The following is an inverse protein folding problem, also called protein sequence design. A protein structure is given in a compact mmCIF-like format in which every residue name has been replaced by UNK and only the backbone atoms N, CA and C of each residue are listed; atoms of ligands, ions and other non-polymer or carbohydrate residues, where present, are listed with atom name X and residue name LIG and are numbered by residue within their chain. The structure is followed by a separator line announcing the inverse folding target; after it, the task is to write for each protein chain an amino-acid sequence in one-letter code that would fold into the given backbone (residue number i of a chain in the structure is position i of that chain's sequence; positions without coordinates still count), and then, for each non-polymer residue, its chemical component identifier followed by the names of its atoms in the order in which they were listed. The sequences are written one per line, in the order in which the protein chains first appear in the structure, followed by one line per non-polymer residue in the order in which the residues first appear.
data_IF_975560092774
#
_entry.id   IF_975560092774
#
_cell.length_a   1.000
_cell.length_b   1.000
_cell.length_c   1.000
_cell.angle_alpha   90.00
_cell.angle_beta   90.00
_cell.angle_gamma   90.00
#
_symmetry.space_group_name_H-M   'P 1'
#
loop_
_entity.id
_entity.type
_entity.pdbx_description
1 polymer ?
#
# COMPACT_ATOMS: atom_id res chain seq x y z
N UNK A 1 68.18 -38.67 -29.00
CA UNK A 1 69.69 -37.76 -29.83
C UNK A 1 70.11 -36.73 -29.48
N UNK A 2 71.55 -37.01 -29.05
CA UNK A 2 72.50 -35.89 -29.12
C UNK A 2 73.06 -34.38 -28.66
N UNK A 3 73.40 -34.39 -27.79
CA UNK A 3 74.72 -34.31 -27.59
C UNK A 3 75.25 -32.54 -27.95
N UNK A 4 76.19 -31.93 -27.21
CA UNK A 4 77.18 -32.20 -26.29
C UNK A 4 77.66 -30.53 -26.25
N UNK A 5 78.54 -30.20 -24.86
CA UNK A 5 79.38 -30.44 -24.60
C UNK A 5 80.84 -28.78 -25.43
N UNK A 6 80.90 -28.74 -24.58
CA UNK A 6 82.65 -28.47 -24.29
C UNK A 6 82.90 -26.74 -23.76
N UNK A 7 83.54 -26.32 -22.49
CA UNK A 7 84.45 -26.74 -21.69
C UNK A 7 85.86 -26.00 -22.37
N UNK A 8 86.61 -25.32 -21.79
CA UNK A 8 87.65 -25.14 -21.63
C UNK A 8 88.17 -23.70 -20.91
N UNK A 9 88.44 -23.36 -20.17
CA UNK A 9 89.93 -23.32 -19.35
C UNK A 9 91.05 -21.89 -19.44
N UNK A 10 91.05 -21.46 -18.18
CA UNK A 10 92.29 -21.79 -17.62
C UNK A 10 93.47 -20.25 -18.34
N UNK A 11 93.81 -19.53 -17.84
CA UNK A 11 95.01 -18.74 -17.00
C UNK A 11 95.01 -18.11 -15.80
N UNK A 12 95.79 -18.33 -14.81
CA UNK A 12 96.28 -17.47 -13.51
C UNK A 12 97.36 -16.84 -13.87
N UNK A 13 97.40 -15.46 -13.37
CA UNK A 13 98.81 -15.04 -13.26
C UNK A 13 98.22 -13.50 -12.13
N UNK A 14 99.54 -14.34 -10.79
CA UNK A 14 99.93 -13.36 -9.91
C UNK A 14 100.78 -11.47 -10.39
N UNK A 15 100.12 -10.82 -9.41
CA UNK A 15 101.37 -9.89 -8.59
C UNK A 15 100.51 -8.77 -7.53
N UNK A 16 101.63 -8.98 -6.62
CA UNK A 16 101.73 -8.86 -5.20
C UNK A 16 101.53 -7.02 -4.68
N UNK A 17 101.22 -7.00 -3.66
CA UNK A 17 101.61 -5.86 -2.70
C UNK A 17 101.07 -4.33 -3.23
N UNK A 18 100.28 -4.01 -2.09
CA UNK A 18 100.35 -2.57 -1.91
C UNK A 18 99.15 -2.45 -0.66
N UNK A 19 99.78 -2.51 0.69
CA UNK A 19 98.96 -2.13 1.44
C UNK A 19 98.67 -0.75 1.90
N UNK A 20 97.48 -0.21 2.02
CA UNK A 20 97.15 1.20 2.67
C UNK A 20 95.57 0.82 3.20
N UNK A 21 95.70 1.17 4.56
CA UNK A 21 95.16 1.59 5.88
C UNK A 21 94.14 2.48 5.54
N UNK A 22 92.57 1.87 5.05
CA UNK A 22 91.76 2.90 4.39
C UNK A 22 90.77 2.16 5.48
N UNK A 23 90.41 3.24 6.79
CA UNK A 23 89.24 2.56 7.94
C UNK A 23 88.08 3.45 7.47
N UNK A 24 87.23 2.11 7.43
CA UNK A 24 85.56 2.16 6.23
C UNK A 24 84.95 2.97 7.67
N UNK A 25 84.80 4.15 7.53
CA UNK A 25 83.04 4.81 8.10
C UNK A 25 82.41 4.09 7.49
N UNK A 26 81.61 2.49 8.17
CA UNK A 26 80.35 1.80 7.75
C UNK A 26 79.48 3.24 8.06
N UNK A 27 78.42 3.69 7.28
CA UNK A 27 77.51 4.54 7.02
C UNK A 27 76.56 3.90 8.57
N UNK A 28 76.73 4.67 9.29
CA UNK A 28 75.29 4.28 10.28
C UNK A 28 74.34 4.32 9.66
N UNK A 29 73.17 3.05 9.51
CA UNK A 29 71.89 2.98 9.17
C UNK A 29 71.11 3.42 10.07
N UNK A 30 70.72 4.87 9.60
CA UNK A 30 69.32 5.43 10.12
C UNK A 30 68.56 4.70 10.60
N UNK A 31 68.06 4.25 11.88
CA UNK A 31 66.71 4.09 11.87
C UNK A 31 66.04 4.42 11.78
N UNK A 32 64.88 4.00 10.62
CA UNK A 32 64.12 5.02 9.98
C UNK A 32 62.93 5.84 11.56
N UNK A 33 63.01 6.51 11.69
CA UNK A 33 62.21 7.28 13.04
C UNK A 33 60.85 6.36 12.99
N UNK A 34 60.18 6.19 13.87
CA UNK A 34 58.52 5.62 14.49
C UNK A 34 58.01 6.36 13.49
N UNK A 35 57.28 5.97 12.19
CA UNK A 35 56.15 6.53 11.87
C UNK A 35 54.90 7.55 12.65
N UNK A 36 54.57 8.76 12.42
CA UNK A 36 54.07 9.40 13.53
C UNK A 36 52.50 8.78 13.61
N UNK A 37 51.71 8.49 14.22
CA UNK A 37 50.49 7.52 14.31
C UNK A 37 49.94 8.24 13.37
N UNK A 38 48.94 7.26 12.34
CA UNK A 38 48.07 7.83 11.12
C UNK A 38 47.27 8.89 12.21
N UNK A 39 46.82 10.10 11.66
CA UNK A 39 45.51 10.70 12.30
C UNK A 39 44.43 10.35 11.87
N UNK A 40 43.05 9.85 12.37
CA UNK A 40 42.31 9.49 12.37
C UNK A 40 41.15 10.52 12.69
N UNK A 41 39.99 10.34 11.73
CA UNK A 41 38.99 11.05 12.53
C UNK A 41 37.62 9.97 12.90
N UNK A 42 37.37 10.55 14.75
CA UNK A 42 36.65 9.48 15.10
C UNK A 42 35.53 9.79 15.93
N UNK A 43 34.40 9.33 15.70
CA UNK A 43 33.09 9.52 16.50
C UNK A 43 32.72 8.70 17.66
N UNK A 44 31.91 9.18 18.69
CA UNK A 44 31.36 8.73 19.61
C UNK A 44 29.64 7.82 19.16
N UNK A 45 29.82 6.59 19.33
CA UNK A 45 28.66 5.64 18.99
C UNK A 45 27.65 6.76 20.52
N UNK A 46 26.90 6.83 19.90
CA UNK A 46 25.33 7.81 20.40
C UNK A 46 24.28 6.59 20.28
N UNK A 47 23.25 6.59 20.96
CA UNK A 47 22.03 6.70 21.17
C UNK A 47 21.08 7.78 20.11
N UNK A 48 20.59 7.06 18.97
CA UNK A 48 19.57 8.21 18.16
C UNK A 48 18.45 7.59 17.77
N UNK A 49 17.42 7.95 17.78
CA UNK A 49 15.95 7.74 17.13
C UNK A 49 16.51 7.85 15.70
N UNK A 50 15.80 5.86 15.21
CA UNK A 50 15.70 6.02 13.37
C UNK A 50 14.08 5.10 13.52
N UNK A 51 13.79 5.73 12.34
CA UNK A 51 12.58 5.38 12.32
C UNK A 51 12.87 4.19 11.30
N UNK A 52 12.14 2.64 11.74
CA UNK A 52 12.52 1.64 11.18
C UNK A 52 11.74 1.98 9.72
N UNK A 53 12.11 1.45 8.66
CA UNK A 53 10.96 1.22 7.72
C UNK A 53 11.11 0.32 6.50
N UNK A 54 10.12 -0.43 6.02
CA UNK A 54 10.61 -1.89 5.43
C UNK A 54 9.90 -1.48 3.87
N UNK A 55 10.78 -1.83 2.55
CA UNK A 55 10.12 -1.45 1.75
C UNK A 55 9.53 -2.66 0.83
N UNK A 56 8.42 -2.84 0.17
CA UNK A 56 7.77 -4.00 -0.10
C UNK A 56 7.00 -3.14 -1.55
N UNK A 57 7.15 -3.96 -3.12
CA UNK A 57 6.40 -3.73 -4.17
C UNK A 57 5.04 -3.85 -3.55
N UNK A 58 4.18 -2.85 -4.12
CA UNK A 58 2.30 -2.96 -3.88
C UNK A 58 2.04 -2.43 -5.50
N UNK A 59 0.58 -2.67 -4.68
CA UNK A 59 -0.51 -2.50 -6.08
C UNK A 59 -1.70 -1.68 -5.58
N UNK A 60 -2.06 -0.44 -6.10
CA UNK A 60 -2.89 0.06 -6.01
C UNK A 60 -4.11 -0.40 -6.74
N UNK A 61 -5.21 -0.69 -5.32
CA UNK A 61 -6.39 -1.05 -5.98
C UNK A 61 -7.82 -0.29 -5.71
N UNK A 62 -8.91 -0.05 -6.12
CA UNK A 62 -9.84 0.47 -5.78
C UNK A 62 -10.25 -0.15 -4.50
N UNK A 63 -10.96 0.84 -3.92
CA UNK A 63 -12.09 0.05 -3.06
C UNK A 63 -13.23 -0.66 -3.09
N UNK A 64 -14.20 -0.70 -4.24
CA UNK A 64 -15.06 -0.87 -4.52
C UNK A 64 -14.72 -0.97 -6.20
N UNK A 65 -15.41 -2.18 -6.87
CA UNK A 65 -15.49 -1.93 -8.33
C UNK A 65 -16.61 -3.03 -8.55
N UNK A 66 -17.24 -2.37 -9.54
CA UNK A 66 -18.83 -2.60 -9.89
C UNK A 66 -18.74 -2.66 -11.31
N UNK A 67 -19.27 -3.81 -11.94
CA UNK A 67 -19.38 -4.22 -13.26
C UNK A 67 -20.89 -3.96 -13.71
N UNK A 68 -21.22 -3.06 -14.36
CA UNK A 68 -22.19 -2.40 -14.61
C UNK A 68 -23.27 -3.35 -15.98
N UNK A 69 -24.30 -4.47 -15.59
CA UNK A 69 -25.10 -5.18 -17.05
C UNK A 69 -26.51 -4.99 -16.72
N UNK A 70 -26.90 -4.82 -17.80
CA UNK A 70 -27.82 -4.99 -18.23
C UNK A 70 -29.08 -6.11 -17.55
N UNK A 71 -30.07 -5.99 -16.70
CA UNK A 71 -30.71 -6.76 -16.04
C UNK A 71 -32.28 -7.49 -16.96
N UNK A 72 -32.53 -6.42 -17.73
CA UNK A 72 -34.00 -6.70 -19.12
C UNK A 72 -33.23 -6.50 -20.42
N UNK A 73 -33.43 -7.47 -21.41
CA UNK A 73 -33.70 -7.17 -22.43
C UNK A 73 -34.48 -6.23 -23.09
N UNK A 74 -33.56 -5.37 -23.94
CA UNK A 74 -33.92 -4.16 -24.59
C UNK A 74 -33.24 -3.27 -25.31
N UNK A 75 -33.39 -2.49 -26.22
CA UNK A 75 -32.90 -1.53 -27.00
C UNK A 75 -32.02 -0.71 -26.16
N UNK A 76 -30.61 -0.26 -26.27
CA UNK A 76 -29.91 0.74 -25.93
C UNK A 76 -29.66 2.16 -26.76
N UNK A 77 -31.16 3.22 -25.98
CA UNK A 77 -31.32 4.45 -26.96
C UNK A 77 -30.20 5.43 -26.52
N UNK A 78 -29.70 5.39 -25.24
CA UNK A 78 -29.04 6.27 -25.04
C UNK A 78 -27.83 6.53 -23.80
N UNK A 79 -26.26 6.72 -24.06
CA UNK A 79 -25.35 6.32 -22.95
C UNK A 79 -25.37 8.54 -22.34
N UNK A 80 -25.55 8.37 -20.81
CA UNK A 80 -25.77 9.84 -20.65
C UNK A 80 -24.54 10.52 -19.90
N UNK A 81 -23.65 9.50 -19.95
CA UNK A 81 -22.33 9.93 -19.42
C UNK A 81 -21.18 9.87 -20.16
N UNK A 82 -19.82 10.59 -20.18
CA UNK A 82 -18.83 10.73 -20.82
C UNK A 82 -17.92 9.39 -20.44
N UNK A 83 -17.11 8.61 -21.27
CA UNK A 83 -16.62 7.80 -21.07
C UNK A 83 -15.01 8.44 -19.63
N UNK A 84 -14.73 7.85 -18.66
CA UNK A 84 -13.33 8.50 -17.82
C UNK A 84 -13.81 9.90 -17.16
N UNK A 85 -15.14 10.04 -16.80
CA UNK A 85 -15.64 11.03 -16.08
C UNK A 85 -15.79 9.82 -14.62
N UNK A 86 -15.63 11.24 -13.60
CA UNK A 86 -16.74 10.70 -12.08
C UNK A 86 -18.00 10.53 -12.32
N UNK A 87 -18.55 9.63 -11.93
CA UNK A 87 -20.34 10.00 -11.52
C UNK A 87 -20.22 9.46 -9.94
N UNK A 88 -21.57 10.02 -9.40
CA UNK A 88 -22.04 9.91 -8.63
C UNK A 88 -22.85 8.20 -8.06
N UNK A 89 -23.41 8.30 -6.99
CA UNK A 89 -24.00 6.79 -6.49
C UNK A 89 -25.78 7.49 -6.83
N UNK A 90 -26.92 6.85 -8.06
CA UNK A 90 -27.60 7.07 -8.63
C UNK A 90 -27.58 7.67 -10.15
N UNK A 91 -26.52 8.46 -10.38
CA UNK A 91 -26.24 8.89 -11.62
C UNK A 91 -26.75 8.14 -12.81
N UNK A 92 -28.05 8.57 -13.68
CA UNK A 92 -28.68 7.92 -14.97
C UNK A 92 -26.96 7.41 -15.74
N UNK A 93 -26.78 6.25 -16.24
CA UNK A 93 -25.73 6.11 -17.02
C UNK A 93 -26.32 5.07 -18.06
N UNK A 94 -27.33 4.30 -18.65
CA UNK A 94 -27.63 3.88 -19.38
C UNK A 94 -29.68 4.02 -19.22
N UNK A 95 -30.28 4.61 -20.62
CA UNK A 95 -31.22 4.33 -21.20
C UNK A 95 -31.40 3.43 -21.93
N UNK A 96 -32.59 2.57 -21.55
CA UNK A 96 -33.36 1.80 -22.35
C UNK A 96 -34.34 1.90 -23.13
N UNK A 97 -34.74 0.71 -24.03
CA UNK A 97 -36.35 1.30 -24.95
C UNK A 97 -37.28 1.38 -23.30
N UNK A 98 -38.06 1.95 -22.67
CA UNK A 98 -39.22 2.31 -22.17
C UNK A 98 -40.59 1.14 -22.65
N UNK A 99 -40.90 2.06 -23.76
CA UNK A 99 -42.45 1.81 -24.54
C UNK A 99 -42.78 0.12 -24.35
N UNK A 100 -42.41 -0.08 -24.42
CA UNK A 100 -42.75 -1.75 -23.93
C UNK A 100 -43.01 -2.20 -22.77
N UNK A 101 -42.21 -1.65 -21.65
CA UNK A 101 -42.74 -1.85 -20.41
C UNK A 101 -43.30 -1.30 -19.57
N UNK A 102 -44.09 0.28 -20.21
CA UNK A 102 -44.51 0.37 -19.67
C UNK A 102 -46.24 0.54 -20.22
N UNK A 103 -46.34 -0.14 -21.61
CA UNK A 103 -47.52 -0.77 -21.98
C UNK A 103 -47.74 -2.20 -21.41
N UNK A 104 -46.79 -3.23 -20.81
CA UNK A 104 -47.17 -3.74 -19.55
C UNK A 104 -47.74 -3.99 -18.58
N UNK A 105 -46.75 -2.24 -17.63
CA UNK A 105 -47.13 -2.31 -16.69
C UNK A 105 -48.64 -1.80 -16.42
N UNK A 106 -49.00 -1.03 -17.57
CA UNK A 106 -50.00 -0.26 -17.60
C UNK A 106 -51.38 -1.60 -18.22
N UNK A 107 -51.25 -2.38 -18.53
CA UNK A 107 -51.96 -3.66 -19.12
C UNK A 107 -52.29 -4.35 -17.80
N UNK A 108 -51.14 -4.81 -16.66
CA UNK A 108 -51.31 -5.53 -15.26
C UNK A 108 -52.39 -4.45 -14.09
N UNK A 109 -51.60 -3.17 -14.23
CA UNK A 109 -52.61 -2.02 -13.32
C UNK A 109 -54.27 -2.15 -14.16
N UNK A 110 -54.40 -1.99 -15.51
CA UNK A 110 -56.08 -2.41 -15.78
C UNK A 110 -56.56 -3.45 -14.92
N UNK A 111 -55.55 -4.50 -14.86
CA UNK A 111 -56.36 -6.21 -14.48
C UNK A 111 -56.12 -5.53 -12.94
N UNK A 112 -55.66 -5.32 -12.69
CA UNK A 112 -55.99 -5.24 -10.80
C UNK A 112 -57.24 -4.21 -10.98
N UNK A 113 -57.51 -3.39 -11.53
CA UNK A 113 -58.72 -2.27 -11.43
C UNK A 113 -60.20 -3.24 -11.72
N UNK A 114 -59.82 -4.29 -12.82
CA UNK A 114 -61.32 -4.84 -12.92
C UNK A 114 -61.56 -5.86 -11.55
N UNK A 115 -60.15 -6.94 -11.16
CA UNK A 115 -60.60 -7.51 -10.21
C UNK A 115 -60.82 -6.82 -8.84
N UNK A 116 -60.58 -6.00 -8.82
CA UNK A 116 -60.49 -4.68 -7.43
C UNK A 116 -62.81 -4.27 -7.89
N UNK A 117 -62.84 -3.78 -9.02
CA UNK A 117 -64.32 -3.80 -9.10
C UNK A 117 -65.06 -5.27 -9.12
N UNK A 118 -64.68 -6.42 -9.51
CA UNK A 118 -65.20 -7.45 -9.43
C UNK A 118 -65.31 -7.84 -7.77
N UNK A 119 -64.29 -7.74 -6.59
CA UNK A 119 -64.31 -7.91 -5.07
C UNK A 119 -65.17 -7.05 -4.61
N UNK A 120 -65.40 -5.47 -5.16
CA UNK A 120 -66.74 -4.66 -4.67
C UNK A 120 -67.96 -5.39 -5.19
N UNK A 121 -68.27 -5.70 -6.07
CA UNK A 121 -69.43 -6.89 -6.46
C UNK A 121 -69.84 -8.01 -4.97
N UNK A 122 -68.52 -8.70 -4.95
CA UNK A 122 -68.39 -9.84 -3.94
C UNK A 122 -68.69 -9.49 -2.46
N UNK A 123 -67.99 -8.47 -1.78
CA UNK A 123 -68.42 -7.43 -1.09
C UNK A 123 -69.63 -7.01 -0.59
N UNK A 124 -70.09 -6.36 -1.28
CA UNK A 124 -71.74 -5.80 -1.24
C UNK A 124 -73.00 -7.34 -1.85
N UNK A 125 -72.70 -8.63 -2.15
CA UNK A 125 -73.23 -9.51 -2.08
C UNK A 125 -72.90 -10.56 -0.60
N UNK A 126 -71.42 -10.47 0.03
CA UNK A 126 -71.70 -10.71 1.51
C UNK A 126 -71.92 -9.90 2.20
N UNK A 127 -72.66 -8.60 2.20
CA UNK A 127 -73.12 -7.83 3.03
C UNK A 127 -74.31 -7.96 3.26
N UNK A 128 -74.87 -8.33 1.95
CA UNK A 128 -76.15 -8.53 1.49
C UNK A 128 -76.69 -9.98 2.26
N UNK A 129 -75.51 -11.28 2.27
CA UNK A 129 -75.94 -12.22 2.54
C UNK A 129 -76.28 -12.45 4.17
N UNK A 130 -74.84 -11.86 5.13
CA UNK A 130 -75.19 -11.02 6.27
C UNK A 130 -76.28 -10.79 6.75
N UNK A 131 -76.93 -9.88 5.98
CA UNK A 131 -78.26 -8.89 6.43
C UNK A 131 -79.49 -9.75 6.19
N UNK A 132 -79.57 -10.57 5.63
CA UNK A 132 -80.68 -11.76 5.38
C UNK A 132 -80.54 -12.80 6.62
N UNK A 133 -79.29 -13.58 6.67
CA UNK A 133 -79.20 -14.58 8.13
C UNK A 133 -79.46 -13.98 9.11
N UNK A 134 -80.26 -12.47 9.85
CA UNK A 134 -80.30 -12.23 10.40
C UNK A 134 -81.56 -12.18 10.66
N UNK A 135 -82.46 -12.30 9.40
CA UNK A 135 -84.39 -12.43 9.18
C UNK A 135 -84.80 -14.10 8.76
N UNK A 136 -85.75 -14.75 9.22
CA UNK A 136 -86.41 -16.08 8.76
C UNK A 136 -85.99 -16.35 7.42
N UNK A 137 -85.37 -16.09 6.11
CA UNK A 137 -84.95 -16.62 5.03
C UNK A 137 -83.58 -16.92 4.50
N UNK A 138 -82.40 -16.71 5.60
CA UNK A 138 -81.45 -16.75 5.69
C UNK A 138 -80.85 -17.84 5.83
N UNK A 139 -79.64 -17.95 5.09
CA UNK A 139 -78.74 -19.73 4.79
C UNK A 139 -77.89 -19.72 5.08
N UNK A 140 -77.36 -20.16 5.83
CA UNK A 140 -75.57 -20.15 6.47
C UNK A 140 -74.95 -20.31 5.57
N UNK A 141 -75.39 -21.69 4.45
CA UNK A 141 -74.66 -21.58 3.47
C UNK A 141 -74.41 -20.97 2.57
N UNK A 142 -75.04 -19.72 2.21
CA UNK A 142 -75.47 -19.21 1.41
C UNK A 142 -74.13 -17.84 1.72
N UNK A 143 -74.39 -17.19 3.04
CA UNK A 143 -73.60 -16.70 3.76
C UNK A 143 -71.84 -17.32 3.18
N UNK A 144 -71.65 -18.35 3.86
CA UNK A 144 -70.52 -19.05 3.48
C UNK A 144 -69.94 -19.05 2.49
N UNK A 145 -70.40 -19.43 1.45
CA UNK A 145 -70.41 -19.38 -0.11
C UNK A 145 -69.78 -18.00 -0.12
N UNK A 146 -70.63 -16.50 0.23
CA UNK A 146 -70.07 -15.42 -0.03
C UNK A 146 -68.77 -15.37 0.31
N UNK A 147 -68.85 -14.96 1.68
CA UNK A 147 -67.34 -15.07 2.06
C UNK A 147 -66.34 -15.87 2.14
N UNK A 148 -66.12 -16.85 0.98
CA UNK A 148 -65.30 -17.84 0.58
C UNK A 148 -65.28 -17.61 -0.79
N UNK A 149 -65.63 -16.52 -1.35
CA UNK A 149 -65.70 -16.18 -2.72
C UNK A 149 -65.18 -14.44 -3.04
N UNK A 150 -65.82 -13.98 -2.09
CA UNK A 150 -64.92 -12.82 -1.45
C UNK A 150 -63.63 -13.39 -1.20
N UNK A 151 -62.71 -13.79 -0.14
CA UNK A 151 -61.88 -14.48 0.47
C UNK A 151 -61.11 -14.67 -0.84
N UNK A 152 -61.72 -15.39 -1.75
CA UNK A 152 -60.88 -15.92 -3.32
C UNK A 152 -60.29 -14.48 -3.69
N UNK A 153 -61.53 -13.49 -4.38
CA UNK A 153 -61.49 -12.38 -5.28
C UNK A 153 -60.19 -11.66 -4.36
N UNK A 154 -60.00 -11.62 -2.74
CA UNK A 154 -59.33 -10.24 -2.16
C UNK A 154 -57.60 -10.92 -2.85
N UNK A 155 -57.55 -12.35 -2.28
CA UNK A 155 -56.30 -13.38 -2.99
C UNK A 155 -55.93 -12.70 -4.44
N UNK A 156 -56.82 -12.75 -5.38
CA UNK A 156 -56.64 -12.92 -6.95
C UNK A 156 -56.09 -10.84 -6.65
N UNK A 157 -56.38 -10.28 -6.36
CA UNK A 157 -56.40 -9.25 -6.37
C UNK A 157 -55.17 -8.34 -5.35
N UNK A 158 -54.52 -9.52 -5.03
CA UNK A 158 -52.93 -9.82 -4.21
C UNK A 158 -52.15 -10.08 -5.31
N UNK A 159 -52.81 -11.13 -5.81
CA UNK A 159 -51.64 -11.92 -6.89
C UNK A 159 -51.44 -10.80 -8.29
N UNK A 160 -52.53 -10.00 -8.37
CA UNK A 160 -52.53 -9.17 -9.39
C UNK A 160 -51.91 -7.75 -9.45
N UNK A 161 -51.76 -7.37 -8.01
CA UNK A 161 -51.12 -6.33 -7.44
C UNK A 161 -49.37 -6.94 -7.21
N UNK A 162 -49.20 -7.76 -6.86
CA UNK A 162 -47.27 -8.71 -6.95
C UNK A 162 -46.96 -8.22 -8.72
N UNK A 163 -47.79 -8.72 -9.77
CA UNK A 163 -47.69 -8.89 -11.33
C UNK A 163 -47.35 -7.40 -11.33
N UNK A 164 -48.12 -6.51 -10.77
CA UNK A 164 -47.90 -4.79 -11.53
C UNK A 164 -46.54 -4.43 -10.86
N UNK A 165 -46.16 -4.76 -9.43
CA UNK A 165 -44.95 -4.83 -8.62
C UNK A 165 -43.83 -5.34 -9.22
N UNK A 166 -44.11 -6.63 -9.99
CA UNK A 166 -43.00 -7.10 -10.90
C UNK A 166 -42.45 -6.32 -12.37
N UNK A 167 -43.91 -6.13 -13.06
CA UNK A 167 -43.55 -5.15 -14.24
C UNK A 167 -43.06 -3.65 -13.81
N UNK A 168 -43.36 -3.17 -12.82
CA UNK A 168 -42.64 -1.64 -12.13
C UNK A 168 -40.98 -2.11 -12.27
N UNK A 169 -40.94 -3.13 -11.34
CA UNK A 169 -39.13 -3.67 -11.13
C UNK A 169 -38.55 -4.00 -12.55
N UNK A 170 -39.53 -4.50 -13.82
CA UNK A 170 -38.81 -4.34 -14.95
C UNK A 170 -38.90 -3.04 -15.94
N UNK A 171 -39.50 -2.20 -15.25
CA UNK A 171 -39.73 -1.20 -15.68
C UNK A 171 -38.93 -0.05 -15.61
N UNK A 172 -38.35 -0.54 -14.06
CA UNK A 172 -37.38 0.20 -13.40
C UNK A 172 -35.98 0.07 -13.41
N UNK A 173 -35.57 -1.35 -13.99
CA UNK A 173 -34.73 -1.99 -14.65
C UNK A 173 -34.14 -1.45 -16.48
N UNK A 174 -34.95 -0.69 -17.19
CA UNK A 174 -34.99 0.13 -18.41
C UNK A 174 -33.88 1.62 -18.08
N UNK A 175 -33.91 2.10 -16.86
CA UNK A 175 -33.04 3.34 -16.24
C UNK A 175 -32.16 2.03 -15.32
N UNK A 176 -30.48 2.18 -16.09
CA UNK A 176 -29.39 2.01 -15.23
C UNK A 176 -28.26 2.74 -14.48
N UNK A 177 -28.77 3.07 -13.53
CA UNK A 177 -27.88 3.77 -12.37
C UNK A 177 -26.40 3.16 -12.08
N UNK A 178 -25.69 4.33 -11.31
CA UNK A 178 -24.52 3.88 -11.21
C UNK A 178 -24.78 3.54 -9.51
N UNK A 179 -24.53 2.29 -8.95
CA UNK A 179 -24.45 2.07 -7.69
C UNK A 179 -23.25 2.49 -6.57
N UNK A 180 -22.24 2.89 -7.10
CA UNK A 180 -20.98 3.54 -6.28
C UNK A 180 -21.03 4.84 -7.36
N UNK A 181 -20.29 5.69 -6.34
CA UNK A 181 -19.03 6.83 -6.47
C UNK A 181 -18.07 6.13 -7.04
N UNK A 182 -17.61 6.77 -7.87
CA UNK A 182 -16.34 6.45 -8.73
C UNK A 182 -16.08 6.77 -10.10
N UNK A 183 -15.02 6.40 -10.48
CA UNK A 183 -14.81 6.77 -12.47
C UNK A 183 -15.06 5.96 -12.97
N UNK A 184 -16.26 5.89 -14.34
CA UNK A 184 -17.02 4.99 -14.95
C UNK A 184 -15.95 4.86 -15.88
N UNK A 185 -15.94 3.22 -16.51
CA UNK A 185 -15.13 3.15 -17.54
C UNK A 185 -15.35 3.34 -18.53
N UNK A 186 -14.87 3.14 -20.06
CA UNK A 186 -14.86 2.50 -21.20
C UNK A 186 -16.44 1.94 -21.60
N UNK A 187 -17.45 2.05 -22.25
CA UNK A 187 -18.46 1.74 -22.87
C UNK A 187 -18.52 0.21 -23.54
N UNK A 188 -18.49 -1.00 -23.37
CA UNK A 188 -18.42 -2.02 -23.95
C UNK A 188 -19.66 -1.85 -25.36
N UNK A 189 -20.92 -1.62 -25.36
CA UNK A 189 -21.96 -1.32 -26.27
C UNK A 189 -22.21 0.16 -26.83
N UNK A 190 -22.67 0.18 -27.61
CA UNK A 190 -23.10 1.47 -27.95
C UNK A 190 -24.39 1.76 -28.42
N UNK A 191 -24.85 2.86 -28.76
CA UNK A 191 -26.45 3.14 -28.58
C UNK A 191 -26.75 2.36 -29.82
N UNK A 192 -28.46 1.89 -29.85
CA UNK A 192 -28.50 1.70 -30.75
C UNK A 192 -28.72 0.14 -30.88
N UNK A 193 -27.88 -0.76 -30.21
CA UNK A 193 -27.79 -1.89 -29.86
C UNK A 193 -28.59 -2.48 -29.12
N UNK A 194 -28.95 -3.94 -29.09
CA UNK A 194 -29.71 -4.55 -28.06
C UNK A 194 -28.87 -5.10 -27.10
N UNK A 195 -29.14 -4.97 -25.75
CA UNK A 195 -28.66 -5.34 -24.38
C UNK A 195 -29.66 -6.53 -23.89
N UNK A 196 -29.19 -7.35 -23.18
CA UNK A 196 -29.45 -8.38 -22.80
C UNK A 196 -28.54 -8.72 -21.46
N UNK A 197 -29.16 -9.36 -20.11
CA UNK A 197 -28.69 -10.20 -18.82
C UNK A 197 -27.37 -10.99 -19.45
N UNK A 198 -27.33 -11.48 -21.09
CA UNK A 198 -26.33 -12.43 -20.86
C UNK A 198 -25.17 -11.59 -22.05
N UNK A 199 -25.39 -9.98 -22.48
CA UNK A 199 -24.52 -9.43 -22.96
C UNK A 199 -22.87 -9.08 -22.56
N UNK A 200 -23.13 -9.46 -20.93
CA UNK A 200 -21.86 -9.06 -20.52
C UNK A 200 -21.49 -7.72 -19.68
N UNK A 201 -20.83 -7.29 -19.43
CA UNK A 201 -20.46 -6.05 -19.05
C UNK A 201 -20.63 -4.94 -19.57
N UNK A 202 -21.41 -4.25 -19.59
CA UNK A 202 -21.96 -2.53 -20.48
C UNK A 202 -20.72 -1.81 -20.19
N UNK A 203 -20.37 -1.56 -19.04
CA UNK A 203 -19.00 -0.56 -18.53
C UNK A 203 -18.59 -1.06 -16.76
N UNK A 204 -17.38 -0.66 -16.36
CA UNK A 204 -17.51 -0.54 -15.31
C UNK A 204 -16.77 0.60 -14.53
N UNK A 205 -17.30 0.56 -13.02
CA UNK A 205 -17.18 1.51 -12.16
C UNK A 205 -16.34 1.28 -11.01
N UNK A 206 -15.30 2.01 -11.04
CA UNK A 206 -14.17 2.17 -10.15
C UNK A 206 -14.00 3.43 -8.55
N UNK A 207 -14.39 3.22 -7.52
CA UNK A 207 -13.97 4.32 -6.64
C UNK A 207 -12.66 4.72 -6.85
N UNK A 208 -12.57 5.49 -6.36
CA UNK A 208 -11.09 6.66 -6.41
C UNK A 208 -10.67 7.07 -5.23
N UNK A 209 -11.86 7.69 -3.93
CA UNK A 209 -10.76 7.77 -3.21
C UNK A 209 -12.07 7.31 -1.79
N UNK A 210 -11.09 6.45 -0.65
CA UNK A 210 -9.68 6.06 -0.44
C UNK A 210 -9.74 4.85 -1.60
N UNK A 211 -7.93 4.37 -1.54
CA UNK A 211 -7.82 3.40 -2.30
C UNK A 211 -7.11 2.49 -1.45
N UNK A 212 -7.12 1.55 -1.87
CA UNK A 212 -6.20 0.17 -1.02
C UNK A 212 -4.60 0.28 -1.87
N UNK A 213 -3.73 -0.08 -1.02
CA UNK A 213 -2.75 -0.36 -1.15
C UNK A 213 -1.80 -1.91 -0.70
N UNK A 214 -2.00 -3.03 -1.59
CA UNK A 214 -2.23 -4.60 -1.76
C UNK A 214 -0.42 -4.35 -1.75
N UNK A 215 0.00 -5.33 -0.89
CA UNK A 215 1.91 -5.80 -1.11
C UNK A 215 1.51 -7.09 -0.47
N UNK A 216 2.70 -7.50 -1.03
CA UNK A 216 2.98 -9.17 -0.22
C UNK A 216 4.52 -9.05 0.31
N UNK A 217 3.70 -9.89 1.83
CA UNK A 217 5.28 -9.89 2.61
C UNK A 217 5.40 -11.24 3.28
N UNK A 218 6.82 -11.24 3.18
CA UNK A 218 7.77 -12.77 3.58
C UNK A 218 6.88 -13.11 4.82
N UNK A 219 6.56 -14.40 4.98
CA UNK A 219 6.30 -15.17 5.93
C UNK A 219 7.43 -14.58 7.29
N UNK A 220 7.96 -14.61 6.95
CA UNK A 220 9.40 -14.14 8.08
C UNK A 220 9.10 -12.65 8.70
N UNK A 221 9.30 -12.14 7.63
CA UNK A 221 9.09 -10.46 7.74
C UNK A 221 7.86 -10.03 8.27
N UNK A 222 6.68 -11.08 8.05
CA UNK A 222 5.46 -10.94 8.69
C UNK A 222 5.43 -10.86 10.10
N UNK A 223 6.28 -12.17 10.03
CA UNK A 223 6.44 -12.78 11.69
C UNK A 223 7.25 -11.34 12.62
N UNK A 224 7.94 -10.93 12.27
CA UNK A 224 9.07 -10.08 12.43
C UNK A 224 8.49 -8.24 13.22
N UNK A 225 7.40 -8.16 11.94
CA UNK A 225 6.69 -6.84 11.85
C UNK A 225 5.55 -7.34 13.16
N UNK A 226 4.76 -8.30 13.09
CA UNK A 226 4.09 -8.49 14.20
C UNK A 226 4.18 -8.79 15.78
N UNK A 227 5.61 -9.16 15.65
CA UNK A 227 6.40 -9.43 17.06
C UNK A 227 7.00 -7.69 17.66
N UNK A 228 7.05 -7.01 16.52
CA UNK A 228 7.66 -5.52 16.73
C UNK A 228 6.86 -4.84 17.41
N UNK A 229 5.97 -4.81 16.13
CA UNK A 229 4.56 -3.91 16.75
C UNK A 229 3.42 -4.55 17.56
N UNK A 230 3.55 -5.73 17.73
CA UNK A 230 2.46 -6.14 18.87
C UNK A 230 2.30 -5.39 20.07
N UNK A 231 3.38 -5.12 20.85
CA UNK A 231 3.24 -4.69 22.29
C UNK A 231 3.05 -2.45 21.77
N UNK A 232 2.94 -1.88 20.97
CA UNK A 232 3.43 -0.95 20.30
C UNK A 232 2.29 -0.40 19.76
N UNK A 233 1.03 -1.18 19.64
CA UNK A 233 -0.39 -0.84 19.16
C UNK A 233 -0.61 -1.28 17.88
N UNK A 234 0.10 -2.13 17.28
CA UNK A 234 -0.61 -3.06 16.43
C UNK A 234 -0.29 -2.40 15.01
N UNK A 235 -1.39 -2.30 13.96
CA UNK A 235 -1.38 -2.03 12.62
C UNK A 235 -1.59 -0.11 12.95
N UNK A 236 -1.78 -0.17 13.81
CA UNK A 236 -1.66 1.79 14.32
C UNK A 236 -0.54 2.56 14.26
N UNK A 237 0.78 1.15 14.99
CA UNK A 237 2.17 2.19 15.31
C UNK A 237 2.56 1.69 13.73
N UNK A 238 1.98 1.72 12.80
CA UNK A 238 2.75 1.52 11.61
C UNK A 238 2.06 2.43 10.53
N UNK A 239 2.85 2.88 9.61
CA UNK A 239 2.18 4.25 8.21
C UNK A 239 3.04 3.69 7.49
N UNK A 240 2.00 3.72 6.38
CA UNK A 240 2.42 3.32 4.91
C UNK A 240 2.58 4.69 3.78
N UNK A 241 3.80 4.98 3.54
CA UNK A 241 4.13 5.72 2.73
C UNK A 241 3.88 4.79 1.30
N UNK A 242 3.76 5.55 0.13
CA UNK A 242 4.17 5.61 -0.89
C UNK A 242 4.77 6.18 -2.10
N UNK A 243 5.52 5.30 -2.90
CA UNK A 243 6.55 6.05 -3.76
C UNK A 243 5.86 5.72 -5.18
N UNK A 244 5.54 6.82 -5.80
CA UNK A 244 5.33 6.39 -7.39
C UNK A 244 6.26 5.94 -8.14
N UNK A 245 5.91 5.56 -9.20
CA UNK A 245 6.61 5.03 -10.11
C UNK A 245 7.74 6.13 -10.84
N UNK A 246 7.53 7.04 -10.83
CA UNK A 246 8.34 8.28 -11.17
C UNK A 246 9.38 8.69 -10.12
N UNK A 247 9.41 7.92 -9.02
CA UNK A 247 10.14 7.74 -8.07
C UNK A 247 10.10 8.81 -6.78
N UNK A 248 8.72 9.83 -6.97
CA UNK A 248 8.21 10.78 -6.10
C UNK A 248 7.77 10.22 -4.60
N UNK A 249 7.82 10.71 -3.68
CA UNK A 249 7.26 9.98 -2.57
C UNK A 249 5.51 10.94 -2.55
N UNK A 250 4.70 9.84 -2.67
CA UNK A 250 3.59 10.28 -2.38
C UNK A 250 2.72 11.57 -1.33
N UNK A 251 2.10 12.20 -1.00
CA UNK A 251 1.86 13.01 -0.03
C UNK A 251 1.59 12.66 1.43
N UNK A 252 0.06 11.48 0.99
CA UNK A 252 -1.16 11.22 1.30
C UNK A 252 -0.11 9.75 1.88
N UNK A 253 -0.43 9.92 3.63
CA UNK A 253 0.47 8.77 4.35
C UNK A 253 -1.16 7.51 4.43
N UNK A 254 -0.96 6.36 4.42
CA UNK A 254 -1.66 5.11 4.28
C UNK A 254 -1.84 4.45 5.37
N UNK A 255 -2.91 3.73 6.25
CA UNK A 255 -2.95 3.02 7.29
C UNK A 255 -3.22 1.37 6.85
N UNK A 256 -2.07 0.65 7.49
CA UNK A 256 -2.28 -0.64 7.32
C UNK A 256 -3.56 -0.99 7.99
N UNK A 257 -5.03 -1.86 7.69
CA UNK A 257 -5.87 -2.32 8.09
C UNK A 257 -5.95 -3.60 7.68
N UNK A 258 -5.35 -4.42 6.97
CA UNK A 258 -6.29 -5.73 6.69
C UNK A 258 -4.64 -6.69 6.47
N UNK A 259 -4.23 -7.83 7.16
CA UNK A 259 -3.60 -8.75 6.74
C UNK A 259 -4.07 -10.19 6.51
N UNK A 260 -3.93 -10.76 5.19
CA UNK A 260 -4.36 -11.73 4.75
C UNK A 260 -4.49 -12.98 5.67
N UNK A 261 -5.51 -13.88 5.80
CA UNK A 261 -5.25 -14.96 6.89
C UNK A 261 -5.19 -16.75 6.07
N UNK A 262 -4.52 -15.97 4.78
CA UNK A 262 -3.58 -17.55 4.01
C UNK A 262 -2.20 -16.36 3.55
N UNK A 263 -1.60 -17.81 3.54
CA UNK A 263 -0.26 -17.77 2.90
C UNK A 263 -0.27 -18.53 1.19
N UNK A 264 0.73 -17.30 0.52
CA UNK A 264 0.39 -17.95 -0.75
C UNK A 264 1.50 -18.67 -1.17
N UNK A 265 0.95 -19.71 -1.18
CA UNK A 265 2.25 -21.06 -0.98
C UNK A 265 3.25 -21.20 -2.01
N UNK A 266 3.18 -20.31 -3.37
CA UNK A 266 3.70 -20.37 -4.38
C UNK A 266 5.17 -19.40 -4.12
N UNK A 267 4.97 -18.70 -3.40
CA UNK A 267 5.91 -17.66 -3.03
C UNK A 267 6.17 -17.40 -1.19
N UNK A 268 5.92 -18.32 -0.66
CA UNK A 268 5.71 -17.80 0.75
C UNK A 268 5.53 -16.63 1.27
N UNK A 269 4.35 -15.95 1.00
CA UNK A 269 3.98 -14.33 1.13
C UNK A 269 2.73 -14.68 1.67
N UNK A 270 2.42 -13.28 2.70
CA UNK A 270 1.43 -12.97 3.36
C UNK A 270 0.90 -11.62 2.60
N UNK A 271 -0.71 -11.29 2.05
CA UNK A 271 -0.81 -10.28 1.46
C UNK A 271 -1.15 -9.28 2.28
N UNK A 272 -0.49 -8.12 2.97
CA UNK A 272 -0.89 -6.77 3.98
C UNK A 272 -1.65 -6.27 2.65
N UNK A 273 -2.56 -4.94 3.14
CA UNK A 273 -3.78 -4.30 2.85
C UNK A 273 -3.50 -2.75 3.94
N UNK A 274 -3.09 -1.56 3.12
CA UNK A 274 -3.74 -0.52 3.68
C UNK A 274 -4.46 0.20 3.10
N UNK A 275 -4.98 1.43 3.82
CA UNK A 275 -5.73 2.22 2.63
C UNK A 275 -5.42 3.60 2.89
N UNK A 276 -5.40 4.42 1.75
CA UNK A 276 -4.73 5.65 1.42
C UNK A 276 -5.64 6.71 0.84
N UNK A 277 -5.97 8.04 1.50
CA UNK A 277 -6.54 8.55 0.52
C UNK A 277 -5.49 8.57 -0.80
N UNK A 278 -7.08 9.52 -1.54
CA UNK A 278 -6.35 10.11 -3.64
C UNK A 278 -7.29 10.83 -3.40
N UNK A 279 -7.37 12.13 -2.97
CA UNK A 279 -7.81 13.49 -3.20
C UNK A 279 -7.73 13.83 -4.75
N UNK A 280 -9.13 14.76 -5.23
CA UNK A 280 -8.96 15.27 -6.44
C UNK A 280 -7.48 16.15 -6.09
N UNK A 281 -6.91 16.32 -7.48
CA UNK A 281 -5.47 17.24 -8.00
C UNK A 281 -6.43 18.42 -8.64
N UNK A 282 -6.44 18.33 -9.77
CA UNK A 282 -7.30 19.45 -10.47
C UNK A 282 -8.07 18.66 -11.36
N UNK A 283 -9.39 19.53 -12.23
CA UNK A 283 -10.05 18.95 -12.80
C UNK A 283 -9.16 18.69 -14.46
N UNK A 284 -10.10 17.36 -15.00
CA UNK A 284 -8.99 17.24 -15.94
C UNK A 284 -9.18 18.05 -17.49
N UNK A 285 -8.48 18.82 -18.01
CA UNK A 285 -8.56 19.68 -18.57
C UNK A 285 -9.01 18.86 -20.80
N UNK A 286 -8.67 17.77 -20.52
CA UNK A 286 -8.86 17.00 -21.96
C UNK A 286 -10.44 16.23 -22.09
N UNK A 287 -11.05 15.94 -20.50
CA UNK A 287 -12.44 15.23 -20.61
C UNK A 287 -12.96 16.29 -19.57
N UNK A 288 -14.20 16.77 -20.44
CA UNK A 288 -15.14 17.53 -19.77
C UNK A 288 -15.50 16.64 -18.39
N UNK A 289 -15.94 17.15 -17.30
CA UNK A 289 -16.20 16.84 -16.12
C UNK A 289 -15.43 15.47 -15.08
N UNK A 290 -14.33 15.15 -16.07
CA UNK A 290 -13.16 14.80 -15.67
C UNK A 290 -12.46 14.96 -14.24
N UNK A 291 -11.66 14.16 -13.52
CA UNK A 291 -11.17 14.59 -12.60
C UNK A 291 -9.52 14.01 -12.87
N UNK A 292 -8.40 14.41 -12.07
CA UNK A 292 -7.44 14.12 -11.51
C UNK A 292 -7.11 13.54 -10.70
N UNK A 293 -6.91 12.40 -10.56
CA UNK A 293 -5.99 12.19 -9.16
C UNK A 293 -4.75 11.33 -9.33
N UNK A 294 -4.09 11.24 -8.15
CA UNK A 294 -2.33 10.85 -8.36
C UNK A 294 -2.61 9.65 -8.46
N UNK A 295 -2.96 8.40 -7.44
CA UNK A 295 -3.10 7.22 -7.72
C UNK A 295 -4.46 6.82 -8.60
N UNK A 296 -3.70 5.69 -9.24
CA UNK A 296 -4.36 5.15 -10.39
C UNK A 296 -4.70 3.39 -10.16
N UNK A 297 -6.10 2.81 -10.23
CA UNK A 297 -6.53 1.66 -10.06
C UNK A 297 -5.64 0.39 -10.57
N UNK A 298 -4.58 -0.30 -9.81
CA UNK A 298 -3.72 -1.21 -10.97
C UNK A 298 -2.37 -0.85 -10.80
N UNK A 299 -1.85 0.54 -10.40
CA UNK A 299 -1.01 1.14 -10.48
C UNK A 299 0.40 0.22 -9.26
N UNK A 300 1.71 -0.17 -9.74
CA UNK A 300 2.72 -0.59 -9.40
C UNK A 300 3.30 0.41 -8.26
N UNK A 301 3.71 0.32 -7.12
CA UNK A 301 3.98 0.97 -6.55
C UNK A 301 4.85 0.71 -5.14
N UNK A 302 5.78 1.24 -5.11
CA UNK A 302 6.97 1.23 -3.73
C UNK A 302 6.35 1.37 -2.67
N UNK A 303 5.97 0.68 -1.63
CA UNK A 303 5.17 0.87 -0.20
C UNK A 303 6.58 0.88 0.93
N UNK A 304 6.47 1.81 1.37
CA UNK A 304 7.96 1.85 2.66
C UNK A 304 6.40 2.03 3.93
N UNK A 305 6.92 0.79 4.55
CA UNK A 305 5.82 0.36 6.03
C UNK A 305 7.17 1.66 6.89
N UNK A 306 6.63 1.98 7.60
CA UNK A 306 7.37 2.93 8.93
C UNK A 306 6.43 2.83 10.21
N UNK A 307 7.27 2.60 11.04
CA UNK A 307 7.02 2.75 12.21
C UNK A 307 6.74 4.18 12.62
N UNK A 308 5.47 4.51 13.16
CA UNK A 308 5.08 5.84 13.64
C UNK A 308 5.88 6.24 15.57
N UNK A 309 6.69 5.51 16.08
CA UNK A 309 7.72 5.77 16.89
C UNK A 309 9.21 5.16 16.57
N UNK A 310 10.17 6.28 16.78
CA UNK A 310 11.33 5.89 16.38
C UNK A 310 11.71 5.28 17.28
N UNK A 311 12.66 4.52 17.01
CA UNK A 311 13.26 3.50 18.61
C UNK A 311 14.91 3.59 18.59
N UNK A 312 14.73 4.10 19.54
CA UNK A 312 16.41 4.20 20.10
C UNK A 312 17.36 2.98 19.70
N UNK A 313 18.27 3.93 19.08
CA UNK A 313 19.68 2.50 18.78
C UNK A 313 20.78 2.95 18.72
N UNK A 314 21.60 2.33 19.24
CA UNK A 314 23.07 2.82 18.82
C UNK A 314 23.32 3.09 17.43
N UNK A 315 23.90 4.49 17.34
CA UNK A 315 24.22 4.57 15.98
C UNK A 315 25.77 5.09 15.93
N UNK A 316 26.19 4.47 14.68
CA UNK A 316 27.37 4.77 13.95
C UNK A 316 26.95 5.30 12.93
N UNK A 317 28.03 6.11 11.76
CA UNK A 317 28.23 6.46 10.50
C UNK A 317 28.15 5.29 10.10
N UNK A 318 27.47 5.16 8.70
CA UNK A 318 27.32 4.11 7.87
C UNK A 318 28.78 3.98 7.27
N UNK A 319 29.93 4.69 6.89
CA UNK A 319 30.82 4.96 6.57
C UNK A 319 31.86 4.53 7.44
N UNK A 320 32.20 3.86 8.45
CA UNK A 320 32.69 3.81 9.33
C UNK A 320 32.94 2.13 9.76
N UNK A 321 31.49 1.21 7.99
CA UNK A 321 31.62 -0.15 8.85
C UNK A 321 32.29 -0.71 7.84
N UNK A 322 33.10 -1.46 7.68
CA UNK A 322 33.60 -2.46 6.91
C UNK A 322 33.32 -4.01 7.07
N UNK A 323 33.42 -4.19 6.17
CA UNK A 323 33.09 -6.20 6.07
C UNK A 323 34.21 -6.63 5.22
N UNK A 324 34.35 -7.83 5.93
CA UNK A 324 35.64 -9.32 5.35
C UNK A 324 34.47 -10.13 5.01
N UNK A 325 35.59 -11.26 4.67
CA UNK A 325 34.65 -12.56 4.69
C UNK A 325 34.43 -13.46 5.88
N UNK A 326 34.15 -12.63 7.12
CA UNK A 326 34.43 -13.59 8.37
C UNK A 326 32.92 -12.39 8.99
N UNK A 327 32.75 -11.54 8.55
CA UNK A 327 31.04 -10.37 8.61
C UNK A 327 31.77 -9.05 8.95
N UNK A 328 30.57 -8.26 9.97
CA UNK A 328 31.10 -6.51 9.34
C UNK A 328 31.51 -5.91 10.77
N UNK A 329 32.72 -5.29 10.58
CA UNK A 329 33.17 -5.01 11.81
C UNK A 329 33.33 -3.53 11.88
N UNK A 330 33.99 -2.41 12.64
CA UNK A 330 34.11 -1.15 12.43
C UNK A 330 35.45 -1.49 13.66
N UNK A 331 36.75 -0.37 13.25
CA UNK A 331 37.40 0.18 14.24
C UNK A 331 37.31 0.99 15.32
N UNK A 332 37.49 0.38 17.11
CA UNK A 332 37.42 1.51 18.01
C UNK A 332 38.80 1.67 18.37
N UNK A 333 38.91 2.88 18.97
CA UNK A 333 40.32 3.37 19.55
C UNK A 333 39.78 2.98 20.61
N UNK A 334 40.82 1.97 21.38
CA UNK A 334 41.01 1.98 22.92
C UNK A 334 41.83 2.38 23.56
N UNK A 335 41.60 2.22 24.99
CA UNK A 335 42.43 2.89 26.00
C UNK A 335 43.77 3.51 25.68
N UNK A 336 44.67 2.86 25.09
CA UNK A 336 45.93 3.64 24.76
C UNK A 336 46.30 3.87 23.22
N UNK A 337 44.94 4.78 23.13
CA UNK A 337 45.20 5.15 21.55
C UNK A 337 45.37 4.08 20.80
N UNK A 338 44.87 3.07 20.33
CA UNK A 338 45.39 1.96 19.51
C UNK A 338 43.73 1.03 18.58
N UNK A 339 43.99 1.50 17.56
CA UNK A 339 43.18 0.38 16.87
C UNK A 339 42.87 -0.74 17.27
N UNK A 340 41.49 -0.80 17.66
CA UNK A 340 40.57 -2.59 17.80
C UNK A 340 39.91 -3.09 16.86
N UNK A 341 40.18 -3.71 15.84
CA UNK A 341 38.74 -4.56 15.10
C UNK A 341 37.60 -5.03 15.68
N UNK A 342 36.16 -4.23 15.92
CA UNK A 342 35.67 -5.61 16.98
C UNK A 342 34.56 -5.34 15.68
N UNK A 343 33.88 -6.82 15.59
CA UNK A 343 33.26 -7.11 14.99
C UNK A 343 31.64 -7.11 15.51
N UNK A 344 31.06 -6.44 14.69
CA UNK A 344 29.40 -5.64 14.81
C UNK A 344 28.33 -6.48 14.16
N UNK A 345 27.12 -6.72 14.76
CA UNK A 345 26.20 -6.72 14.13
C UNK A 345 25.30 -6.03 13.98
N UNK A 346 25.05 -5.61 12.55
CA UNK A 346 23.93 -4.42 12.14
C UNK A 346 22.28 -4.76 12.87
N UNK A 347 21.65 -4.14 12.88
CA UNK A 347 20.30 -3.58 12.82
C UNK A 347 20.02 -2.97 11.41
N UNK A 348 18.65 -2.46 11.43
CA UNK A 348 18.39 -1.38 10.44
C UNK A 348 19.39 -0.51 10.09
N UNK A 349 19.41 -0.07 8.74
CA UNK A 349 20.64 0.96 8.63
C UNK A 349 19.74 1.95 7.67
N UNK A 350 19.98 3.30 7.74
CA UNK A 350 19.95 3.96 7.07
C UNK A 350 21.39 3.91 5.53
N UNK A 351 21.18 4.84 4.57
CA UNK A 351 22.15 5.20 3.74
C UNK A 351 23.68 5.72 4.48
N UNK A 352 23.03 6.96 5.51
CA UNK A 352 23.73 7.08 6.30
C UNK A 352 24.39 6.91 7.92
N UNK A 353 23.21 6.13 8.91
CA UNK A 353 23.52 5.77 9.69
C UNK A 353 23.58 4.38 9.81
N UNK A 354 24.32 3.42 10.31
CA UNK A 354 24.41 2.46 10.74
C UNK A 354 23.80 1.99 12.30
N UNK A 355 22.47 1.11 12.54
CA UNK A 355 22.22 0.57 13.55
C UNK A 355 23.23 -0.46 14.21
N UNK A 356 23.73 -0.39 15.55
CA UNK A 356 24.33 -1.69 15.72
C UNK A 356 23.44 -2.34 17.31
N UNK A 357 23.09 -3.70 16.66
CA UNK A 357 22.70 -4.10 18.16
C UNK A 357 23.67 -5.25 18.88
N UNK A 358 24.95 -5.32 18.77
CA UNK A 358 26.14 -5.62 19.21
C UNK A 358 27.17 -5.55 18.93
N UNK A 359 28.24 -5.61 19.63
CA UNK A 359 29.58 -5.36 19.36
C UNK A 359 30.46 -4.13 19.84
N UNK A 360 29.55 -3.21 19.79
CA UNK A 360 30.34 -2.01 20.46
C UNK A 360 29.03 -1.31 21.80
N UNK A 361 29.62 -0.81 22.34
CA UNK A 361 28.93 -0.19 23.80
C UNK A 361 28.84 1.72 22.92
N UNK A 362 28.03 2.21 24.18
CA UNK A 362 27.85 3.31 24.05
C UNK A 362 29.02 4.65 24.80
N UNK A 363 29.57 5.06 24.20
CA UNK A 363 30.72 6.28 24.10
C UNK A 363 31.74 5.57 23.49
N UNK A 364 31.90 4.51 22.80
CA UNK A 364 32.53 4.11 21.95
C UNK A 364 33.58 4.88 21.27
N UNK A 365 34.42 5.23 20.91
CA UNK A 365 34.93 5.78 19.89
C UNK A 365 35.57 5.26 18.06
N UNK A 366 34.56 5.42 17.69
CA UNK A 366 34.54 4.62 16.36
C UNK A 366 35.47 5.51 15.29
N UNK A 367 36.36 4.83 14.65
CA UNK A 367 36.94 5.35 13.42
C UNK A 367 36.30 5.54 12.39
N UNK A 368 35.89 6.81 11.73
CA UNK A 368 35.46 7.10 10.69
C UNK A 368 35.87 7.91 9.16
N UNK A 369 37.08 8.34 9.10
CA UNK A 369 37.80 8.79 8.08
C UNK A 369 39.20 8.27 9.01
N UNK A 370 39.91 7.95 7.84
CA UNK A 370 40.97 7.87 7.62
C UNK A 370 41.36 5.86 7.71
N UNK A 371 40.62 5.28 7.77
CA UNK A 371 40.38 4.04 7.55
C UNK A 371 41.62 3.11 6.73
N UNK A 372 41.92 3.68 5.82
CA UNK A 372 43.13 2.83 5.06
C UNK A 372 44.43 2.99 5.34
N UNK A 373 44.64 3.72 6.59
CA UNK A 373 45.36 4.13 7.37
C UNK A 373 45.72 3.29 8.27
N UNK A 374 44.49 2.45 8.66
CA UNK A 374 43.94 1.72 10.33
C UNK A 374 44.73 0.46 10.45
N UNK A 375 45.47 0.01 11.18
CA UNK A 375 45.55 -1.31 11.32
C UNK A 375 45.35 -1.99 12.70
N UNK A 376 44.94 -3.13 12.82
CA UNK A 376 44.65 -3.35 14.12
C UNK A 376 45.85 -3.87 15.38
N UNK A 377 45.99 -3.02 16.15
CA UNK A 377 46.97 -3.04 17.41
C UNK A 377 47.70 -1.88 17.15
N UNK A 378 47.59 -0.80 16.11
CA UNK A 378 48.62 0.07 15.75
C UNK A 378 48.08 1.26 16.50
N UNK A 379 49.14 2.22 17.10
CA UNK A 379 48.83 3.47 17.86
C UNK A 379 48.26 3.92 16.69
N UNK A 380 47.22 5.18 16.87
CA UNK A 380 46.59 6.50 16.01
C UNK A 380 46.33 7.19 16.79
N UNK A 381 46.13 8.82 15.99
CA UNK A 381 46.13 9.83 16.58
C UNK A 381 44.66 10.25 16.50
N UNK A 382 43.30 9.77 17.26
CA UNK A 382 42.65 10.38 17.17
C UNK A 382 41.85 11.85 17.26
N UNK A 383 41.03 12.68 15.90
CA UNK A 383 40.81 13.78 15.91
C UNK A 383 39.50 14.13 15.32
N UNK A 384 39.01 15.38 15.78
CA UNK A 384 37.54 15.19 15.35
C UNK A 384 37.14 15.27 13.74
N UNK A 385 36.00 14.21 13.46
CA UNK A 385 35.54 14.28 11.97
C UNK A 385 35.34 15.47 11.17
N UNK A 386 35.39 15.28 9.86
CA UNK A 386 35.30 16.76 8.97
C UNK A 386 33.81 17.10 9.06
N UNK A 387 33.65 18.23 8.84
CA UNK A 387 31.84 18.94 9.21
C UNK A 387 30.99 18.18 7.95
N UNK A 388 31.05 17.50 7.13
CA UNK A 388 30.58 17.26 6.29
C UNK A 388 29.80 15.99 6.83
N UNK A 389 30.52 15.36 7.53
CA UNK A 389 30.10 13.61 7.63
C UNK A 389 29.12 14.40 9.49
N UNK A 390 29.58 15.43 10.09
CA UNK A 390 28.92 15.88 11.55
C UNK A 390 27.51 16.09 10.70
N UNK A 391 27.72 17.05 9.58
CA UNK A 391 26.27 17.65 8.99
C UNK A 391 25.20 16.62 8.37
N UNK A 392 25.67 15.75 7.57
CA UNK A 392 25.11 14.38 7.30
C UNK A 392 24.05 13.69 8.48
N UNK A 393 25.10 13.16 9.46
CA UNK A 393 24.59 12.61 10.62
C UNK A 393 23.36 13.66 11.44
N UNK A 394 23.49 14.99 11.15
CA UNK A 394 22.62 15.93 11.95
C UNK A 394 21.23 15.99 11.24
N UNK A 395 21.52 16.13 10.06
CA UNK A 395 20.26 15.99 9.13
C UNK A 395 19.74 14.70 9.53
N UNK A 396 19.85 14.01 9.07
CA UNK A 396 19.39 12.61 9.47
C UNK A 396 18.40 12.25 10.86
N UNK A 397 19.16 12.86 12.07
CA UNK A 397 18.43 13.08 13.03
C UNK A 397 17.47 14.30 13.31
N UNK A 398 17.23 15.55 12.36
CA UNK A 398 16.35 16.19 12.26
C UNK A 398 15.02 15.38 11.14
N UNK A 399 15.19 14.94 10.24
CA UNK A 399 14.05 14.31 9.46
C UNK A 399 13.48 13.15 10.20
N UNK A 400 13.94 12.80 11.60
CA UNK A 400 13.42 12.15 12.77
C UNK A 400 12.68 13.23 14.08
N UNK A 401 12.91 14.39 13.83
CA UNK A 401 12.04 15.34 15.02
C UNK A 401 10.65 15.65 14.01
N UNK A 402 10.88 16.20 13.05
CA UNK A 402 9.86 17.27 12.49
C UNK A 402 8.39 16.32 12.23
N UNK A 403 8.70 15.41 12.36
CA UNK A 403 7.52 14.40 12.61
C UNK A 403 6.89 14.14 13.73
N UNK A 404 7.35 15.07 15.10
CA UNK A 404 6.71 15.08 16.02
C UNK A 404 6.09 16.20 16.61
N UNK A 405 6.20 17.03 15.86
CA UNK A 405 5.45 18.35 15.85
C UNK A 405 3.98 18.61 15.23
N UNK A 406 3.88 17.51 13.52
CA UNK A 406 2.90 17.79 13.18
C UNK A 406 1.47 17.40 13.58
N UNK A 407 1.70 16.14 14.25
CA UNK A 407 0.46 15.40 14.90
C UNK A 407 -0.51 16.23 15.54
N UNK A 408 0.40 16.67 16.50
CA UNK A 408 -0.75 18.21 17.71
C UNK A 408 -1.50 19.30 17.26
N UNK A 409 -1.53 19.49 16.18
CA UNK A 409 -2.22 21.10 15.75
C UNK A 409 -3.38 20.64 14.83
N UNK A 410 -4.57 20.01 15.04
CA UNK A 410 -5.70 20.04 14.09
C UNK A 410 -7.09 19.30 14.81
N UNK A 411 -7.06 19.72 15.95
CA UNK A 411 -8.80 19.54 16.89
C UNK A 411 -8.95 20.23 18.05
N UNK A 412 -9.51 21.77 16.97
CA UNK A 412 -10.79 22.61 18.27
C UNK A 412 -12.05 22.57 17.44
N UNK A 413 -12.79 22.35 18.34
CA UNK A 413 -14.08 21.91 18.89
C UNK A 413 -14.64 23.05 18.16
N UNK A 414 -15.27 23.12 16.94
CA UNK A 414 -16.00 24.52 16.74
C UNK A 414 -17.28 25.13 17.57
N UNK A 415 -17.56 25.66 18.10
CA UNK A 415 -18.43 26.06 19.48
C UNK A 415 -19.72 26.33 18.88
N UNK A 416 -20.63 26.22 19.58
CA UNK A 416 -22.05 26.33 19.33
C UNK A 416 -22.53 27.46 20.05
N UNK A 417 -23.37 28.68 19.13
CA UNK A 417 -23.56 29.47 19.58
C UNK A 417 -25.26 30.18 18.99
N UNK A 418 -25.82 30.28 19.72
CA UNK A 418 -27.17 30.27 19.58
C UNK A 418 -28.52 30.74 18.76
#
# INVERSE_FOLDING_TARGET
MHLSRTAIDLTAATLALGSIACAALAPAEAQPAPAAPPAVGVMEAVKRPVTESSEFLGRIEATNRVSVVARVTAFLEKRTFNEGTEVKTGDLLYQLERGPFEADLESKKAQVLQLQATLVNAKLTTDRAKTLLGGPAGQQSTYDAAIANQQSLEAQVQAAQAQVDLSQINLDYTEIHSPIDGKIGRTAVTDGNVVTPSSGVLTTIVSQDPMYVTFPVSVREALTLRERYATRGGFKAVVIKVRLPDGRLYEQNGQLNFVNNTIAQSTDTITLRGTIPNPTMHDDPATPGGTVRELTDGEFVTVNLEGVQPVEVLAIPRSAVLSDQEGEYVYVVGADNKAEQRRIKLGQSTSTIAAVTSGIALGDKVIVEGLQKVRPGQPVAPGPVSALIQASMKASAEDGRTQKDGGAAGAKPAGATP
#
